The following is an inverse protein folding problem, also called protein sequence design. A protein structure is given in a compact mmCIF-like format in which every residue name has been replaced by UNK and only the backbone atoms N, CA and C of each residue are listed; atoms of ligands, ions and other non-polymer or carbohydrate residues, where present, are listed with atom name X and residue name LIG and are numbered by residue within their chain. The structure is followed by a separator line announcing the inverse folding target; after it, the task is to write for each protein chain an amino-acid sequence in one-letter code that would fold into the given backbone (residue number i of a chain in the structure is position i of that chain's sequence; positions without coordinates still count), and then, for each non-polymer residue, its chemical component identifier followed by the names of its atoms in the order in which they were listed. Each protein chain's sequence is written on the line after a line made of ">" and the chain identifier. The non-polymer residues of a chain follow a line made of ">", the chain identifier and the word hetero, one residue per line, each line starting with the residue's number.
data_IF_603642419889
#
_entry.id   IF_603642419889
#
_cell.length_a   1.000
_cell.length_b   1.000
_cell.length_c   1.000
_cell.angle_alpha   90.00
_cell.angle_beta   90.00
_cell.angle_gamma   90.00
#
_symmetry.space_group_name_H-M   'P 1'
#
loop_
_entity.id
_entity.type
_entity.pdbx_description
1 polymer ?
#
# COMPACT_ATOMS: atom_id res chain seq x y z
N UNK A 1 -16.60 -6.71 6.93
CA UNK A 1 -15.99 -5.34 6.23
C UNK A 1 -14.61 -5.09 5.58
N UNK A 2 -14.20 -5.47 4.33
CA UNK A 2 -12.81 -5.25 3.82
C UNK A 2 -11.97 -4.52 3.65
N UNK A 3 -12.38 -2.94 3.36
CA UNK A 3 -12.00 -1.50 3.26
C UNK A 3 -11.60 -1.30 4.94
N UNK A 4 -12.61 -1.51 6.16
CA UNK A 4 -11.82 -0.83 7.25
C UNK A 4 -10.81 -1.93 7.68
N UNK A 5 -10.60 -2.67 7.53
CA UNK A 5 -9.08 -3.80 7.64
C UNK A 5 -8.17 -3.70 6.74
N UNK A 6 -8.77 -2.87 5.67
CA UNK A 6 -7.19 -2.26 4.58
C UNK A 6 -6.90 -1.27 5.63
N UNK A 7 -7.52 -0.05 5.79
CA UNK A 7 -7.48 0.95 6.17
C UNK A 7 -6.82 0.70 7.88
N UNK A 8 -6.95 -0.22 9.09
CA UNK A 8 -6.34 -0.39 9.66
C UNK A 8 -5.11 -0.79 9.66
N UNK A 9 -4.83 -2.01 8.46
CA UNK A 9 -3.75 -2.78 8.32
C UNK A 9 -2.52 -2.05 7.50
N UNK A 10 -2.94 -0.83 6.53
CA UNK A 10 -2.41 0.50 6.38
C UNK A 10 -1.71 0.86 6.74
N UNK A 11 -2.21 1.62 7.87
CA UNK A 11 -2.07 2.48 9.39
C UNK A 11 -0.70 1.93 9.73
N UNK A 12 -1.06 0.69 9.89
CA UNK A 12 -0.10 -0.09 10.56
C UNK A 12 1.55 -1.05 9.91
N UNK A 13 1.22 -1.02 9.13
CA UNK A 13 2.13 -0.86 7.86
C UNK A 13 2.69 0.22 7.30
N UNK A 14 2.48 1.24 6.77
CA UNK A 14 3.49 2.74 6.36
C UNK A 14 2.96 3.50 7.47
N UNK A 15 2.30 4.07 8.30
CA UNK A 15 2.42 5.30 8.86
C UNK A 15 3.32 4.62 10.19
N UNK A 16 2.80 3.36 11.46
CA UNK A 16 3.57 3.23 12.06
C UNK A 16 4.71 3.09 11.96
N UNK A 17 5.05 2.66 10.76
CA UNK A 17 6.59 2.07 10.31
C UNK A 17 7.63 3.20 9.73
N UNK A 18 7.08 4.46 10.11
CA UNK A 18 7.71 5.65 9.68
C UNK A 18 9.12 5.73 10.75
N UNK A 19 8.58 5.72 11.70
CA UNK A 19 9.46 5.52 12.75
C UNK A 19 10.25 4.16 13.25
N UNK A 20 11.31 4.06 12.74
CA UNK A 20 12.29 3.08 12.49
C UNK A 20 12.14 2.23 13.62
N UNK A 21 12.02 2.59 15.05
CA UNK A 21 11.94 1.24 15.93
C UNK A 21 10.37 0.49 15.81
N UNK A 22 9.46 1.20 15.64
CA UNK A 22 8.15 1.23 15.14
C UNK A 22 7.90 0.16 13.84
N UNK A 23 8.93 -0.37 13.27
CA UNK A 23 8.68 -1.25 12.24
C UNK A 23 8.48 -2.39 12.33
N UNK A 24 8.39 -2.90 13.31
CA UNK A 24 7.99 -4.11 14.24
C UNK A 24 6.28 -4.45 13.56
N UNK A 25 5.78 -3.09 13.32
CA UNK A 25 4.47 -2.63 12.99
C UNK A 25 4.22 -3.37 12.09
N UNK A 26 4.77 -3.42 10.75
CA UNK A 26 4.63 -4.14 9.16
C UNK A 26 4.42 -5.45 9.06
N UNK A 27 4.66 -6.21 10.17
CA UNK A 27 4.61 -7.82 10.10
C UNK A 27 3.22 -7.77 11.02
N UNK A 28 2.34 -7.07 11.77
CA UNK A 28 1.12 -7.06 11.52
C UNK A 28 0.36 -6.73 10.70
N UNK A 29 0.58 -5.54 10.43
CA UNK A 29 0.25 -4.09 9.40
C UNK A 29 0.25 -5.39 8.03
N UNK A 30 0.84 -5.96 7.12
CA UNK A 30 0.18 -6.43 6.22
C UNK A 30 -0.25 -7.80 5.86
N UNK A 31 -0.22 -8.89 7.14
CA UNK A 31 -1.25 -9.38 7.21
C UNK A 31 -2.65 -9.38 7.45
N UNK A 32 -2.85 -8.39 7.85
CA UNK A 32 -4.36 -7.66 8.00
C UNK A 32 -3.99 -7.01 6.49
N UNK A 33 -3.74 -6.03 5.96
CA UNK A 33 -3.80 -6.10 4.51
C UNK A 33 -4.30 -7.20 3.44
N UNK A 34 -2.95 -8.26 3.72
CA UNK A 34 -3.61 -9.29 2.73
C UNK A 34 -4.85 -9.92 2.96
N UNK A 35 -5.40 -10.31 4.10
CA UNK A 35 -6.99 -10.49 4.75
C UNK A 35 -7.71 -9.35 4.13
N UNK A 36 -7.77 -8.39 4.42
CA UNK A 36 -8.47 -7.31 3.58
C UNK A 36 -8.50 -7.63 2.16
N UNK A 37 -7.68 -7.51 1.46
CA UNK A 37 -7.68 -7.66 0.18
C UNK A 37 -8.05 -9.17 -0.27
N UNK A 38 -7.75 -9.95 0.35
CA UNK A 38 -8.50 -11.65 0.40
C UNK A 38 -10.13 -11.45 0.44
N UNK A 39 -10.60 -10.55 1.33
CA UNK A 39 -11.87 -9.93 1.42
C UNK A 39 -12.49 -9.33 0.40
N UNK A 40 -11.53 -8.22 -0.44
CA UNK A 40 -12.01 -7.52 -1.55
C UNK A 40 -11.83 -7.77 -2.76
N UNK A 41 -10.88 -9.25 -3.01
CA UNK A 41 -10.98 -9.66 -4.50
C UNK A 41 -12.19 -10.37 -5.30
N UNK A 42 -13.28 -11.28 -4.25
CA UNK A 42 -14.30 -11.26 -4.62
C UNK A 42 -15.27 -10.05 -5.84
N UNK A 43 -15.18 -9.17 -5.32
CA UNK A 43 -16.18 -7.87 -5.25
C UNK A 43 -15.33 -7.38 -6.97
N UNK A 44 -13.88 -7.45 -7.04
CA UNK A 44 -13.64 -6.47 -8.71
C UNK A 44 -12.49 -7.33 -8.50
N UNK A 45 -12.09 -8.04 -9.44
CA UNK A 45 -10.81 -8.68 -10.72
C UNK A 45 -9.39 -8.35 -10.15
N UNK A 46 -9.37 -6.71 -10.23
CA UNK A 46 -8.30 -6.02 -9.97
C UNK A 46 -7.40 -6.15 -8.46
N UNK A 47 -8.89 -6.16 -7.29
CA UNK A 47 -8.14 -6.67 -6.05
C UNK A 47 -7.08 -7.73 -6.05
N UNK A 48 -7.70 -8.89 -6.80
CA UNK A 48 -6.39 -10.10 -6.63
C UNK A 48 -5.25 -10.38 -7.23
N UNK A 49 -4.53 -8.92 -8.17
CA UNK A 49 -3.43 -8.82 -8.20
C UNK A 49 -2.61 -8.42 -7.14
N UNK A 50 -3.61 -6.84 -6.29
CA UNK A 50 -3.12 -6.69 -4.95
C UNK A 50 -2.97 -7.42 -4.25
N UNK A 51 -3.83 -8.68 -4.10
CA UNK A 51 -3.60 -9.35 -3.54
C UNK A 51 -2.20 -10.17 -2.97
N UNK A 52 -2.19 -11.08 -4.48
CA UNK A 52 -0.78 -11.33 -4.91
C UNK A 52 0.58 -10.75 -4.14
N UNK A 53 0.24 -9.78 -5.06
CA UNK A 53 1.47 -8.72 -4.72
C UNK A 53 1.84 -8.48 -3.22
N UNK A 54 0.56 -8.26 -2.33
CA UNK A 54 1.02 -8.51 -0.89
C UNK A 54 1.90 -9.29 -0.42
N UNK A 55 1.55 -10.66 -0.91
CA UNK A 55 2.31 -11.31 -0.45
C UNK A 55 4.02 -10.97 -0.06
N UNK A 56 4.47 -10.26 -1.18
CA UNK A 56 5.79 -9.83 -1.71
C UNK A 56 6.83 -8.95 -0.57
N UNK A 57 5.21 -8.38 0.13
CA UNK A 57 6.11 -7.12 1.39
C UNK A 57 6.03 -8.58 2.60
N UNK A 58 5.72 -9.91 2.94
CA UNK A 58 6.14 -10.05 4.07
C UNK A 58 7.82 -10.28 4.03
N UNK A 59 8.75 -10.89 3.92
CA UNK A 59 10.20 -10.70 3.39
C UNK A 59 10.27 -9.20 3.65
N UNK A 60 9.97 -8.39 3.04
CA UNK A 60 10.72 -7.24 3.99
C UNK A 60 10.23 -6.68 5.15
N UNK A 61 8.73 -7.25 5.21
CA UNK A 61 8.35 -6.86 6.90
C UNK A 61 8.90 -7.75 7.60
N UNK A 62 9.86 -9.21 7.80
CA UNK A 62 10.47 -9.70 8.32
C UNK A 62 11.80 -9.06 8.61
N UNK A 63 12.27 -8.83 7.69
CA UNK A 63 13.68 -7.51 7.30
C UNK A 63 13.75 -6.82 8.44
N UNK A 64 13.05 -5.47 8.22
CA UNK A 64 12.96 -4.77 8.84
C UNK A 64 12.00 -4.71 10.37
N UNK A 65 11.44 -5.98 10.57
CA UNK A 65 11.06 -5.98 11.66
C UNK A 65 11.95 -6.71 12.61
N UNK A 66 13.06 -7.79 11.76
CA UNK A 66 14.47 -8.25 12.62
C UNK A 66 15.32 -6.67 13.04
N UNK A 67 15.41 -5.59 11.89
CA UNK A 67 16.27 -4.70 12.38
C UNK A 67 15.82 -3.92 13.10
N UNK A 68 14.83 -3.75 13.20
CA UNK A 68 13.94 -2.84 14.36
C UNK A 68 14.09 -3.21 15.76
N UNK A 69 14.05 -5.04 16.20
CA UNK A 69 14.51 -5.35 17.25
C UNK A 69 16.17 -5.09 17.29
N UNK A 70 16.76 -5.48 16.15
CA UNK A 70 17.82 -5.76 16.79
C UNK A 70 18.67 -4.26 16.91
N UNK A 71 17.88 -2.87 16.75
CA UNK A 71 18.33 -1.48 17.33
C UNK A 71 17.81 -1.06 18.21
N UNK A 72 16.61 -1.78 18.86
CA UNK A 72 16.16 -2.14 19.85
C UNK A 72 16.90 -2.45 21.23
N UNK A 73 17.56 -3.74 21.04
CA UNK A 73 18.21 -4.18 21.85
C UNK A 73 19.96 -3.36 21.68
N UNK A 74 20.21 -2.99 21.26
CA UNK A 74 21.73 -1.99 20.71
C UNK A 74 22.36 -2.96 20.15
N UNK A 75 22.12 -4.17 19.57
CA UNK A 75 22.69 -4.86 18.77
C UNK A 75 23.46 -4.97 17.37
N UNK A 76 24.54 -4.57 16.76
CA UNK A 76 24.96 -3.93 15.62
C UNK A 76 25.53 -5.44 14.86
N UNK A 77 24.57 -5.46 13.56
CA UNK A 77 25.12 -6.84 13.09
C UNK A 77 25.08 -6.38 11.24
N UNK A 78 26.40 -7.58 10.88
CA UNK A 78 26.80 -6.36 9.50
C UNK A 78 25.78 -6.91 8.49
N UNK A 79 25.17 -7.72 8.28
CA UNK A 79 23.91 -7.99 6.82
C UNK A 79 22.95 -7.01 6.84
N UNK A 80 23.31 -6.02 8.12
CA UNK A 80 22.29 -5.07 8.44
C UNK A 80 22.76 -3.54 8.40
N UNK A 81 24.29 -3.69 7.78
CA UNK A 81 24.70 -2.34 7.34
C UNK A 81 25.33 -2.19 5.89
N UNK A 82 25.26 -0.82 5.70
CA UNK A 82 26.00 -0.72 4.22
C UNK A 82 25.35 -1.25 3.17
N UNK A 83 25.89 -1.80 2.59
CA UNK A 83 25.43 -1.96 1.23
C UNK A 83 24.06 -2.80 1.20
N UNK A 84 24.20 -3.68 1.67
CA UNK A 84 23.03 -4.73 1.72
C UNK A 84 21.35 -4.28 2.46
N UNK A 85 22.07 -3.42 3.48
CA UNK A 85 20.72 -2.30 3.49
C UNK A 85 20.32 -1.77 2.64
N UNK A 86 20.86 -0.94 1.97
CA UNK A 86 20.74 -0.21 0.68
C UNK A 86 19.99 -0.97 -0.30
N UNK A 87 20.15 -2.25 -0.60
CA UNK A 87 19.54 -2.97 -1.63
C UNK A 87 18.34 -3.37 -1.34
N UNK A 88 18.60 -3.51 0.07
CA UNK A 88 16.90 -3.86 0.74
C UNK A 88 15.72 -3.06 0.68
N UNK A 89 16.94 -1.67 1.00
CA UNK A 89 15.38 -0.41 1.33
C UNK A 89 15.12 -0.10 -0.51
N UNK A 90 16.03 -0.43 -1.29
CA UNK A 90 15.89 0.30 -2.58
C UNK A 90 14.88 -1.17 -3.12
N UNK A 91 14.90 -2.21 -2.97
CA UNK A 91 13.60 -3.25 -3.32
C UNK A 91 12.01 -3.04 -2.84
N UNK A 92 12.52 -2.66 -1.49
CA UNK A 92 11.36 -2.29 -0.67
C UNK A 92 10.96 -1.30 -1.38
N UNK A 93 11.44 -0.32 -1.62
CA UNK A 93 10.85 1.14 -2.49
C UNK A 93 10.81 0.77 -3.72
N UNK A 94 10.91 -0.10 -4.81
CA UNK A 94 10.28 -0.37 -5.76
C UNK A 94 9.19 -0.93 -5.39
N UNK A 95 8.92 -2.59 -4.80
CA UNK A 95 7.92 -3.12 -4.16
C UNK A 95 6.90 -2.14 -3.73
N UNK A 96 7.16 -1.05 -2.90
CA UNK A 96 5.96 -0.23 -2.30
C UNK A 96 5.09 0.23 -3.41
N UNK A 97 6.09 1.00 -4.42
CA UNK A 97 5.28 1.76 -5.48
C UNK A 97 4.83 0.90 -6.23
N UNK A 98 4.81 -0.73 -6.50
CA UNK A 98 4.31 -1.39 -7.39
C UNK A 98 3.22 -1.59 -6.66
N UNK A 99 3.04 -2.03 -5.06
CA UNK A 99 1.59 -2.49 -4.49
C UNK A 99 1.18 -1.16 -4.32
N UNK A 100 1.18 0.09 -4.20
CA UNK A 100 0.32 0.95 -4.31
C UNK A 100 0.19 1.26 -5.72
N UNK A 101 0.62 1.59 -6.47
CA UNK A 101 -0.06 1.51 -7.52
C UNK A 101 -1.31 0.11 -8.47
N UNK A 102 -1.12 -0.77 -8.00
CA UNK A 102 -2.04 -1.70 -7.89
C UNK A 102 -3.32 -1.64 -7.12
N UNK A 103 -3.07 -0.94 -5.94
CA UNK A 103 -3.91 -1.12 -4.90
C UNK A 103 -4.90 0.10 -5.22
N UNK A 104 -4.36 1.17 -5.54
CA UNK A 104 -4.98 2.18 -5.97
C UNK A 104 -5.58 2.45 -7.33
N UNK A 105 -4.82 1.44 -8.51
CA UNK A 105 -5.77 1.42 -9.79
C UNK A 105 -6.71 0.38 -9.38
N UNK A 106 -6.87 -0.55 -8.68
CA UNK A 106 -7.98 -1.44 -7.63
C UNK A 106 -9.17 -0.83 -7.05
N UNK A 107 -8.73 0.39 -6.77
CA UNK A 107 -10.03 1.59 -5.43
C UNK A 107 -10.33 2.01 -7.12
N UNK A 108 -9.75 2.45 -7.99
CA UNK A 108 -10.42 3.59 -9.19
C UNK A 108 -11.33 2.83 -10.12
N UNK A 109 -10.73 1.32 -10.27
CA UNK A 109 -11.43 0.55 -10.63
C UNK A 109 -13.04 0.29 -10.34
N UNK A 110 -12.93 -0.16 -9.07
CA UNK A 110 -14.02 -0.52 -8.06
C UNK A 110 -15.30 0.55 -8.56
N UNK A 111 -14.73 2.01 -8.03
CA UNK A 111 -15.40 3.17 -8.01
C UNK A 111 -15.67 3.90 -9.22
N UNK A 112 -15.14 3.18 -10.27
CA UNK A 112 -15.72 3.92 -11.62
C UNK A 112 -16.68 2.88 -11.78
N UNK A 113 -16.85 1.16 -11.51
CA UNK A 113 -18.11 0.24 -11.82
C UNK A 113 -19.23 0.64 -10.77
N UNK A 114 -18.84 1.67 -9.57
CA UNK A 114 -20.08 1.45 -8.64
C UNK A 114 -20.27 3.42 -8.80
N UNK A 115 -19.79 3.56 -10.38
CA UNK A 115 -20.43 5.18 -10.40
C UNK A 115 -19.75 6.39 -9.51
N UNK A 116 -19.01 5.87 -8.19
CA UNK A 116 -18.52 6.68 -7.42
C UNK A 116 -17.39 7.84 -8.11
N UNK A 117 -17.63 8.61 -9.06
CA UNK A 117 -16.30 9.55 -9.71
C UNK A 117 -15.40 10.07 -8.79
N UNK A 118 -16.11 10.83 -7.60
CA UNK A 118 -14.99 11.20 -6.72
C UNK A 118 -14.10 10.29 -5.95
N UNK A 119 -14.44 9.37 -5.61
CA UNK A 119 -13.74 8.11 -5.31
C UNK A 119 -12.50 7.89 -6.52
N UNK A 120 -13.38 7.25 -7.47
CA UNK A 120 -12.30 7.45 -8.70
C UNK A 120 -11.24 8.31 -8.90
N UNK A 121 -10.98 10.15 -9.30
CA UNK A 121 -10.77 10.87 -9.34
C UNK A 121 -9.54 11.11 -8.43
N UNK A 122 -10.14 11.10 -7.01
CA UNK A 122 -9.11 10.52 -5.89
C UNK A 122 -8.08 9.38 -6.14
N UNK A 123 -8.22 8.31 -6.30
CA UNK A 123 -7.32 7.35 -6.63
C UNK A 123 -6.76 7.63 -7.78
N UNK A 124 -7.03 8.26 -8.76
CA UNK A 124 -6.21 8.94 -9.59
C UNK A 124 -5.14 9.89 -9.37
N UNK A 125 -5.84 11.43 -8.79
CA UNK A 125 -4.98 11.99 -8.34
C UNK A 125 -4.07 11.36 -7.01
N UNK A 126 -4.12 10.29 -6.17
CA UNK A 126 -3.16 9.93 -5.62
C UNK A 126 -2.46 8.83 -6.50
N UNK A 127 -2.53 8.30 -7.59
CA UNK A 127 -1.55 7.68 -8.11
C UNK A 127 -0.54 8.75 -8.49
N UNK A 128 -1.05 10.07 -9.08
CA UNK A 128 -0.28 10.99 -9.43
C UNK A 128 0.94 11.67 -8.46
N UNK A 129 0.38 11.82 -7.39
CA UNK A 129 1.21 12.04 -6.34
C UNK A 129 2.43 11.14 -5.71
N UNK A 130 1.76 9.84 -5.64
CA UNK A 130 2.68 9.04 -5.44
C UNK A 130 3.79 8.75 -6.92
N UNK A 131 3.66 8.98 -7.76
CA UNK A 131 4.16 9.20 -9.10
C UNK A 131 5.86 10.18 -8.36
N UNK A 132 5.07 11.35 -8.55
CA UNK A 132 5.66 12.60 -8.06
C UNK A 132 6.62 12.29 -6.97
N UNK A 133 6.45 11.57 -6.13
CA UNK A 133 6.75 11.20 -4.72
C UNK A 133 8.13 10.68 -5.40
N UNK A 134 8.00 9.26 -5.94
CA UNK A 134 9.04 8.28 -6.90
C UNK A 134 9.66 8.83 -7.25
N UNK A 135 9.54 10.49 -8.53
CA UNK A 135 10.77 11.05 -8.95
C UNK A 135 11.31 11.60 -8.17
N UNK A 136 10.94 11.93 -6.99
CA UNK A 136 12.06 13.29 -5.70
C UNK A 136 12.60 12.13 -4.79
N UNK A 137 12.19 11.26 -4.79
CA UNK A 137 12.65 10.02 -4.18
C UNK A 137 13.95 9.72 -4.43
N UNK A 138 13.82 9.45 -6.11
CA UNK A 138 14.69 8.47 -6.94
C UNK A 138 15.82 9.93 -7.22
N UNK A 139 15.71 11.40 -7.38
CA UNK A 139 16.15 12.34 -7.45
C UNK A 139 17.46 12.35 -6.47
N UNK A 140 16.80 12.10 -5.42
CA UNK A 140 17.47 12.57 -3.78
C UNK A 140 18.40 11.21 -3.61
N UNK A 141 18.41 10.31 -4.51
CA UNK A 141 19.46 9.19 -4.01
C UNK A 141 20.25 9.38 -5.13
N UNK A 142 20.57 10.01 -6.19
CA UNK A 142 21.07 10.23 -7.13
C UNK A 142 22.51 10.63 -6.40
N UNK A 143 24.22 10.13 -6.87
CA UNK A 143 25.03 10.70 -6.58
C UNK A 143 25.94 12.00 -7.15
N UNK A 144 25.16 12.75 -6.90
CA UNK A 144 24.92 14.32 -7.47
C UNK A 144 25.95 14.69 -6.09
N UNK A 145 27.08 15.51 -6.19
CA UNK A 145 27.71 16.25 -4.68
C UNK A 145 26.97 17.04 -4.32
N UNK A 146 26.52 18.23 -5.65
CA UNK A 146 25.20 18.89 -4.21
C UNK A 146 23.71 18.74 -3.28
N UNK A 147 24.05 17.48 -3.81
CA UNK A 147 23.08 16.62 -3.18
C UNK A 147 23.30 16.01 -2.39
N UNK A 148 24.36 15.21 -2.54
CA UNK A 148 25.45 14.14 -0.91
C UNK A 148 25.60 15.57 -0.08
N UNK A 149 25.92 16.88 -0.56
CA UNK A 149 26.45 17.65 0.92
C UNK A 149 25.15 18.38 1.84
N UNK A 150 24.41 18.18 0.81
CA UNK A 150 23.04 18.58 2.04
C UNK A 150 21.66 17.41 2.02
N UNK A 151 22.00 16.66 2.15
CA UNK A 151 21.28 15.49 2.26
C UNK A 151 19.83 16.01 3.14
N UNK A 152 20.08 16.57 3.94
CA UNK A 152 18.75 17.20 4.87
C UNK A 152 17.47 17.70 4.09
N UNK A 153 18.61 18.48 3.04
CA UNK A 153 17.75 19.63 1.99
C UNK A 153 17.09 18.62 1.30
N UNK A 154 16.56 17.58 0.55
CA UNK A 154 15.96 16.67 0.17
C UNK A 154 15.33 15.33 1.16
N UNK A 155 15.65 15.48 1.88
CA UNK A 155 15.11 14.60 3.04
C UNK A 155 13.68 14.56 3.86
N UNK A 156 13.93 16.11 3.81
CA UNK A 156 12.38 16.68 4.87
C UNK A 156 11.30 17.28 3.83
N UNK A 157 11.78 17.87 2.45
CA UNK A 157 10.74 17.50 1.50
C UNK A 157 10.03 15.98 0.93
N UNK A 158 10.78 15.32 0.86
CA UNK A 158 10.51 14.07 0.39
C UNK A 158 9.89 13.25 1.69
N UNK A 159 10.03 12.84 2.72
CA UNK A 159 9.27 12.77 4.12
C UNK A 159 7.99 13.61 3.92
N UNK A 160 7.76 14.76 3.70
CA UNK A 160 6.73 15.41 3.80
C UNK A 160 5.56 14.75 3.09
N UNK A 161 6.20 14.94 1.66
CA UNK A 161 5.51 14.11 0.43
C UNK A 161 4.44 13.24 0.76
N UNK A 162 5.85 12.13 1.53
CA UNK A 162 5.60 10.38 1.62
C UNK A 162 4.19 10.46 2.69
N UNK A 163 4.67 11.48 3.78
CA UNK A 163 3.29 11.65 4.87
C UNK A 163 1.96 12.10 4.15
N UNK A 164 1.98 13.41 3.70
CA UNK A 164 0.81 13.35 2.74
C UNK A 164 0.28 12.42 1.95
N UNK A 165 0.92 12.09 0.82
CA UNK A 165 0.62 10.39 0.00
C UNK A 165 -0.04 9.59 1.12
N UNK A 166 0.36 9.03 2.42
CA UNK A 166 -0.22 7.92 3.28
C UNK A 166 -1.33 8.65 3.68
N UNK A 167 -1.60 9.77 4.09
CA UNK A 167 -2.77 10.90 4.61
C UNK A 167 -3.90 10.66 3.59
N UNK A 168 -3.55 10.83 2.54
CA UNK A 168 -4.22 10.89 1.29
C UNK A 168 -4.96 9.50 0.98
N UNK A 169 -3.73 8.36 1.21
CA UNK A 169 -4.68 7.01 1.06
C UNK A 169 -5.14 6.94 1.89
N UNK A 170 -5.17 7.04 2.92
CA UNK A 170 -5.82 6.12 4.58
C UNK A 170 -7.31 7.34 4.29
N UNK A 171 -7.59 8.59 4.25
CA UNK A 171 -8.51 9.41 3.69
C UNK A 171 -9.36 8.58 3.01
N UNK A 172 -9.03 8.24 1.43
CA UNK A 172 -9.57 7.38 0.64
C UNK A 172 -10.02 6.18 0.61
N UNK A 173 -9.03 4.89 2.07
CA UNK A 173 -9.95 3.77 1.98
C UNK A 173 -10.98 4.58 2.87
N UNK A 174 -10.84 4.92 3.95
CA UNK A 174 -11.47 5.72 4.80
C UNK A 174 -13.29 6.19 4.15
N UNK A 175 -13.25 6.56 2.79
CA UNK A 175 -14.18 7.25 2.48
C UNK A 175 -15.03 5.82 1.52
N UNK A 176 -13.97 5.09 1.08
CA UNK A 176 -14.17 3.89 0.32
C UNK A 176 -14.79 2.99 1.40
N UNK A 177 -14.41 3.29 2.83
CA UNK A 177 -15.52 2.31 3.73
C UNK A 177 -16.82 2.61 4.16
N UNK A 178 -16.64 4.28 4.17
CA UNK A 178 -18.41 4.59 4.44
C UNK A 178 -18.79 4.89 3.27
N UNK A 179 -18.96 4.73 2.02
CA UNK A 179 -19.62 5.05 1.04
C UNK A 179 -20.02 3.21 0.18
N UNK A 180 -18.72 2.48 -0.46
CA UNK A 180 -18.82 1.28 -0.52
C UNK A 180 -19.20 -0.13 0.57
N UNK A 181 -19.40 0.13 1.89
CA UNK A 181 -19.47 -0.63 2.60
C UNK A 181 -21.30 -0.43 2.66
N UNK A 182 -22.38 -1.34 2.26
CA UNK A 182 -23.33 -1.31 2.41
C UNK A 182 -23.84 -1.05 4.44
N UNK A 183 -24.80 0.10 4.72
CA UNK A 183 -25.42 -0.64 5.78
C UNK A 183 -25.75 -1.68 6.25
N UNK A 184 -25.69 -2.70 5.59
CA UNK A 184 -26.36 -3.68 6.34
C UNK A 184 -25.35 -4.96 5.48
N UNK A 185 -24.68 -5.47 6.16
CA UNK A 185 -23.99 -6.46 6.47
C UNK A 185 -25.04 -7.83 6.54
N UNK A 186 -25.87 -8.17 5.91
CA UNK A 186 -26.92 -8.84 5.46
C UNK A 186 -27.09 -9.66 4.53
N UNK A 187 -26.49 -8.96 3.14
CA UNK A 187 -26.52 -9.50 1.94
C UNK A 187 -25.41 -10.46 1.60
N UNK A 188 -25.28 -11.78 2.62
CA UNK A 188 -24.47 -12.72 1.81
C UNK A 188 -25.41 -13.41 0.73
N UNK A 189 -25.34 -12.90 -0.62
CA UNK A 189 -25.84 -14.15 -1.40
C UNK A 189 -24.98 -13.40 -2.97
N UNK A 190 -24.30 -14.41 -3.19
CA UNK A 190 -23.53 -13.74 -4.62
C UNK A 190 -24.78 -13.07 -5.42
N UNK A 191 -24.73 -12.13 -6.44
CA UNK A 191 -26.16 -11.88 -6.82
C UNK A 191 -26.12 -13.28 -8.09
N UNK A 192 -27.49 -13.74 -7.85
CA UNK A 192 -27.65 -14.75 -9.13
C UNK A 192 -27.65 -14.06 -10.44
N UNK A 193 -27.95 -12.53 -10.92
CA UNK A 193 -27.83 -12.10 -11.70
C UNK A 193 -25.88 -12.25 -12.52
N UNK A 194 -25.15 -12.10 -12.08
CA UNK A 194 -23.84 -12.36 -12.17
C UNK A 194 -23.51 -13.65 -12.57
N UNK A 195 -24.14 -15.16 -11.63
CA UNK A 195 -23.92 -16.59 -12.55
C UNK A 195 -24.90 -16.52 -13.49
N UNK A 196 -25.90 -16.03 -14.11
CA UNK A 196 -26.57 -16.16 -15.63
C UNK A 196 -26.17 -15.83 -16.46
N UNK A 197 -25.47 -14.80 -16.39
CA UNK A 197 -24.70 -13.93 -17.39
C UNK A 197 -23.54 -14.69 -18.10
N UNK A 198 -22.87 -15.46 -16.93
CA UNK A 198 -21.73 -16.48 -17.08
C UNK A 198 -22.24 -17.86 -17.84
N UNK A 199 -23.57 -18.07 -17.71
CA UNK A 199 -24.31 -19.44 -18.16
C UNK A 199 -24.69 -19.26 -19.63
N UNK A 200 -25.17 -17.79 -20.13
CA UNK A 200 -25.69 -17.44 -21.06
C UNK A 200 -24.23 -17.48 -22.43
N UNK A 201 -22.87 -16.71 -21.92
CA UNK A 201 -21.88 -16.62 -23.28
C UNK A 201 -20.95 -18.53 -22.96
N UNK A 202 -21.44 -19.00 -22.33
CA UNK A 202 -20.75 -20.33 -22.56
C UNK A 202 -21.23 -21.46 -23.26
N UNK A 203 -23.00 -20.78 -24.45
CA UNK A 203 -24.24 -21.70 -24.24
C UNK A 203 -24.36 -21.12 -26.18
N UNK A 204 -23.62 -20.34 -26.63
CA UNK A 204 -23.66 -19.94 -28.00
C UNK A 204 -21.94 -20.42 -29.19
#
# INVERSE_FOLDING_TARGET
>A
MGFGLLLIGYFFANIMSLYSTLSFSMLVGYPIMIYALWRLAPYHTRFRHSFYISFGALPFAVYFTVFAIMQWCGVQWALFEGVTYGIFELGYFLFSLCFHFFLLYSVAGLAGELRFLVLQSGAWRNLIMMALYAVIDAISRLPIPQIAANPAYFAIPVLLLKILFLFLNMWLFFQCYRKIAPEDEDVRTPDPALKKRKKGDDAS
#
